data_IF_201446357679
#
_entry.id   IF_201446357679
#
_cell.length_a   1.000
_cell.length_b   1.000
_cell.length_c   1.000
_cell.angle_alpha   90.00
_cell.angle_beta   90.00
_cell.angle_gamma   90.00
#
_symmetry.space_group_name_H-M   'P 1'
#
loop_
_entity.id
_entity.type
_entity.pdbx_description
1 polymer ?
#
# COMPACT_ATOMS: atom_id res chain seq x y z
N UNK A 1 -13.51 -4.73 9.81
CA UNK A 1 -12.80 -5.25 10.79
C UNK A 1 -11.54 -4.33 11.23
N UNK A 2 -11.51 -3.63 12.43
CA UNK A 2 -9.97 -2.67 12.53
C UNK A 2 -9.29 -3.58 13.09
N UNK A 3 -8.25 -3.93 12.84
CA UNK A 3 -6.62 -4.60 13.42
C UNK A 3 -6.24 -4.05 14.15
N UNK A 4 -5.94 -4.33 15.14
CA UNK A 4 -4.99 -4.12 16.41
C UNK A 4 -4.04 -3.84 15.95
N UNK A 5 -3.07 -2.72 16.78
CA UNK A 5 -1.50 -2.38 16.57
C UNK A 5 -0.77 -3.05 16.57
N UNK A 6 -0.76 -3.97 17.57
CA UNK A 6 0.02 -5.08 17.68
C UNK A 6 -0.01 -6.20 16.42
N UNK A 7 -1.55 -6.69 16.25
CA UNK A 7 -1.44 -7.79 15.10
C UNK A 7 -0.86 -7.04 13.64
N UNK A 8 -1.12 -5.55 13.75
CA UNK A 8 -0.44 -4.88 11.98
C UNK A 8 1.02 -4.68 12.61
N UNK A 9 1.63 -5.00 13.65
CA UNK A 9 3.31 -4.57 13.94
C UNK A 9 3.53 -6.52 13.70
N UNK A 10 2.64 -7.41 14.04
CA UNK A 10 3.30 -9.02 13.78
C UNK A 10 2.66 -9.13 12.53
N UNK A 11 1.79 -8.39 11.49
CA UNK A 11 2.04 -9.07 10.01
C UNK A 11 3.00 -7.71 9.78
N UNK A 12 3.46 -7.06 10.03
CA UNK A 12 5.30 -6.22 9.55
C UNK A 12 6.05 -7.04 9.20
N UNK A 13 6.19 -7.82 10.68
CA UNK A 13 7.42 -8.80 11.02
C UNK A 13 6.93 -9.99 9.91
N UNK A 14 6.18 -10.25 9.62
CA UNK A 14 5.81 -11.53 8.78
C UNK A 14 6.20 -11.28 7.17
N UNK A 15 5.91 -9.88 6.99
CA UNK A 15 6.54 -9.42 5.38
C UNK A 15 7.99 -9.28 5.40
N UNK A 16 8.28 -8.93 6.27
CA UNK A 16 10.15 -8.88 6.48
C UNK A 16 10.59 -10.13 6.61
N UNK A 17 10.36 -11.49 7.18
CA UNK A 17 10.56 -12.74 6.56
C UNK A 17 10.67 -13.21 5.62
N UNK A 18 8.86 -12.97 5.34
CA UNK A 18 8.71 -13.10 3.86
C UNK A 18 9.14 -12.79 2.81
N UNK A 19 9.84 -11.29 2.37
CA UNK A 19 10.91 -10.65 1.99
C UNK A 19 12.26 -11.53 1.89
N UNK A 20 12.47 -10.97 2.89
CA UNK A 20 14.01 -12.25 3.62
C UNK A 20 14.25 -13.21 2.82
N UNK A 21 13.87 -13.83 2.90
CA UNK A 21 13.45 -15.90 2.97
C UNK A 21 13.28 -16.18 1.43
N UNK A 22 11.96 -16.09 0.94
CA UNK A 22 11.67 -15.92 -0.68
C UNK A 22 11.50 -15.21 -1.59
N UNK A 23 12.08 -13.53 -1.27
CA UNK A 23 12.54 -13.05 -2.34
C UNK A 23 14.20 -12.70 -2.53
N UNK A 24 14.38 -12.01 -1.56
CA UNK A 24 16.11 -11.88 -1.33
C UNK A 24 17.08 -13.11 -1.09
N UNK A 25 16.61 -14.27 -0.33
CA UNK A 25 17.57 -15.60 -0.29
C UNK A 25 17.90 -15.86 -1.55
N UNK A 26 16.79 -16.31 -2.53
CA UNK A 26 17.17 -16.78 -4.10
C UNK A 26 18.17 -16.09 -4.99
N UNK A 27 17.82 -14.31 -4.81
CA UNK A 27 18.48 -13.45 -5.62
C UNK A 27 19.76 -12.81 -4.83
N UNK A 28 20.23 -13.10 -4.13
CA UNK A 28 21.19 -12.27 -2.85
C UNK A 28 22.58 -12.66 -3.94
N UNK A 29 22.70 -14.03 -4.41
CA UNK A 29 23.77 -14.07 -5.19
C UNK A 29 24.57 -13.37 -6.13
N UNK A 30 23.36 -13.19 -6.75
CA UNK A 30 23.02 -12.41 -8.49
C UNK A 30 23.12 -10.97 -8.06
N UNK A 31 22.46 -10.69 -7.12
CA UNK A 31 22.80 -9.07 -6.52
C UNK A 31 23.82 -8.99 -6.17
N UNK A 32 24.45 -9.62 -5.45
CA UNK A 32 26.18 -9.24 -4.53
C UNK A 32 27.10 -9.39 -5.95
N UNK A 33 26.97 -9.94 -6.58
CA UNK A 33 28.00 -10.42 -7.99
C UNK A 33 27.66 -9.05 -8.89
N UNK A 34 26.75 -8.30 -8.52
CA UNK A 34 26.45 -6.85 -9.86
C UNK A 34 27.25 -5.54 -8.90
N UNK A 35 27.61 -6.21 -7.54
CA UNK A 35 28.35 -5.09 -6.66
C UNK A 35 27.58 -4.00 -6.19
N UNK A 36 25.85 -4.02 -6.70
CA UNK A 36 25.82 -2.94 -6.07
C UNK A 36 24.62 -3.38 -4.50
N UNK A 37 24.95 -3.85 -3.28
CA UNK A 37 24.74 -4.32 -3.02
C UNK A 37 24.97 -6.22 -1.75
N UNK A 38 25.60 -5.59 -0.73
CA UNK A 38 25.69 -6.61 0.14
C UNK A 38 25.02 -7.57 0.98
N UNK A 39 23.45 -6.96 1.50
CA UNK A 39 22.39 -7.53 2.73
C UNK A 39 21.48 -6.52 2.55
N UNK A 40 20.68 -7.28 2.48
CA UNK A 40 18.88 -6.53 2.88
C UNK A 40 18.61 -6.85 4.55
N UNK A 41 18.08 -5.62 4.80
CA UNK A 41 17.67 -5.33 6.51
C UNK A 41 16.29 -5.25 5.85
N UNK A 42 14.92 -6.11 6.41
CA UNK A 42 13.77 -5.44 6.65
C UNK A 42 13.60 -4.89 7.96
N UNK A 43 12.59 -4.21 8.03
CA UNK A 43 12.34 -3.70 9.37
C UNK A 43 10.56 -2.76 9.05
N UNK A 44 9.89 -3.06 10.69
CA UNK A 44 8.95 -2.22 10.29
C UNK A 44 9.07 -0.87 11.10
N UNK A 45 8.53 -0.17 10.53
CA UNK A 45 8.32 1.22 10.69
C UNK A 45 6.83 1.94 11.37
N UNK A 46 6.59 2.62 11.79
CA UNK A 46 5.00 3.49 12.46
C UNK A 46 4.41 3.99 11.62
N UNK A 47 4.66 4.34 10.28
CA UNK A 47 4.13 5.40 9.59
C UNK A 47 3.64 4.59 8.24
N UNK A 48 3.07 5.08 7.22
CA UNK A 48 2.15 5.27 6.26
C UNK A 48 2.98 4.61 5.00
N UNK A 49 4.42 5.49 5.03
CA UNK A 49 5.49 5.07 4.11
C UNK A 49 6.15 3.74 3.83
N UNK A 50 6.01 2.97 3.06
CA UNK A 50 6.59 1.88 2.62
C UNK A 50 7.29 2.26 1.50
N UNK A 51 8.84 1.89 1.81
CA UNK A 51 9.83 2.19 0.55
C UNK A 51 11.04 1.28 0.89
N UNK A 52 11.46 1.39 -0.45
CA UNK A 52 12.82 0.65 -0.26
C UNK A 52 14.22 1.72 -0.47
N UNK A 53 15.53 1.99 0.16
CA UNK A 53 16.32 2.84 0.20
C UNK A 53 17.91 1.87 0.23
N UNK A 54 18.76 2.32 -0.29
CA UNK A 54 20.23 2.21 -0.35
C UNK A 54 21.42 2.37 0.27
N UNK A 55 22.10 2.37 1.17
CA UNK A 55 22.93 2.86 1.52
C UNK A 55 24.09 2.47 1.14
N UNK A 56 25.12 3.27 0.44
CA UNK A 56 26.03 3.53 -0.68
C UNK A 56 27.72 3.19 0.73
N UNK A 57 27.38 3.68 2.36
CA UNK A 57 28.26 3.47 3.44
C UNK A 57 28.42 1.78 3.16
N UNK A 58 27.43 1.54 3.88
CA UNK A 58 27.27 -0.08 4.45
C UNK A 58 27.26 -0.98 3.32
N UNK A 59 26.38 -0.43 2.15
CA UNK A 59 26.13 -1.66 0.34
C UNK A 59 24.75 -2.12 0.91
N UNK A 60 23.81 -1.40 2.04
CA UNK A 60 22.57 -2.64 2.50
C UNK A 60 21.81 -1.58 1.57
N UNK A 61 21.02 -2.84 1.45
CA UNK A 61 19.86 -2.46 1.43
C UNK A 61 18.75 -2.40 1.96
N UNK A 62 17.27 -1.55 2.31
CA UNK A 62 16.53 -1.78 3.63
C UNK A 62 15.86 -1.28 2.88
N UNK A 63 14.52 -2.32 3.35
CA UNK A 63 12.54 -2.17 2.87
C UNK A 63 11.88 -2.08 4.36
N UNK A 64 11.19 -1.12 4.30
CA UNK A 64 10.73 -0.71 5.27
C UNK A 64 9.26 -0.87 5.30
N UNK A 65 8.47 -1.68 6.14
CA UNK A 65 6.72 -1.64 6.21
C UNK A 65 6.13 -1.00 7.20
N UNK A 66 5.59 -0.30 7.10
CA UNK A 66 5.03 0.77 7.63
C UNK A 66 3.45 0.41 8.35
N UNK A 67 3.39 0.45 9.94
CA UNK A 67 2.16 -0.90 10.53
C UNK A 67 0.94 0.37 10.13
N UNK A 68 1.10 1.97 10.23
CA UNK A 68 -0.27 2.30 9.37
C UNK A 68 -0.88 2.23 7.92
N UNK A 69 0.37 1.85 7.35
CA UNK A 69 0.30 1.09 5.79
C UNK A 69 -0.45 0.10 5.75
N UNK A 70 -0.19 -0.83 6.52
CA UNK A 70 -0.76 -2.38 7.04
C UNK A 70 -2.24 -2.17 7.54
N UNK A 71 -2.28 -1.01 8.34
CA UNK A 71 -3.49 -0.70 9.07
C UNK A 71 -4.59 -0.28 7.76
N UNK A 72 -3.94 0.72 6.91
CA UNK A 72 -5.21 1.38 5.59
C UNK A 72 -5.44 -0.04 5.09
N UNK A 73 -4.41 -0.94 4.41
CA UNK A 73 -5.33 -1.71 3.54
C UNK A 73 -5.70 -2.73 4.27
N UNK A 74 -5.96 -3.13 5.20
CA UNK A 74 -7.28 -3.64 5.66
C UNK A 74 -8.93 -3.06 6.00
N UNK A 75 -8.55 -1.59 5.22
CA UNK A 75 -9.93 -0.78 4.82
C UNK A 75 -10.45 -0.45 3.44
N UNK A 76 -11.57 -1.48 3.29
CA UNK A 76 -11.82 -1.03 1.96
C UNK A 76 -11.68 0.37 1.27
N UNK A 77 -12.37 1.12 2.28
CA UNK A 77 -12.38 2.76 1.76
C UNK A 77 -11.36 3.27 1.65
N UNK A 78 -10.08 2.62 2.31
CA UNK A 78 -9.12 3.75 2.22
C UNK A 78 -8.01 2.86 1.43
N UNK A 79 -7.90 1.78 1.09
CA UNK A 79 -7.37 0.35 0.44
C UNK A 79 -7.56 1.15 -0.93
N UNK A 80 -8.50 1.69 -1.62
CA UNK A 80 -8.69 2.36 -3.22
C UNK A 80 -7.47 3.21 -3.34
N UNK A 81 -6.70 4.23 -2.11
CA UNK A 81 -6.31 5.42 -2.84
C UNK A 81 -4.81 4.84 -3.18
N UNK A 82 -3.91 3.64 -2.91
CA UNK A 82 -2.98 2.80 -3.30
C UNK A 82 -2.24 2.52 -4.39
N UNK A 83 -1.39 3.11 -4.51
CA UNK A 83 -0.69 2.63 -5.96
C UNK A 83 -0.66 0.68 -5.84
N UNK A 84 -0.53 0.39 -4.67
CA UNK A 84 -0.88 -1.34 -5.47
C UNK A 84 -2.03 -1.80 -5.48
N UNK A 85 -3.24 -1.38 -4.72
CA UNK A 85 -4.60 -1.57 -5.72
C UNK A 85 -4.73 -1.50 -7.08
N UNK A 86 -4.49 -0.10 -7.55
CA UNK A 86 -4.17 0.25 -9.01
C UNK A 86 -3.77 -1.02 -9.89
N UNK A 87 -2.66 -1.72 -9.14
CA UNK A 87 -1.26 -2.41 -9.93
C UNK A 87 -2.08 -3.57 -10.18
N UNK A 88 -2.75 -4.04 -8.93
CA UNK A 88 -3.41 -5.23 -8.97
C UNK A 88 -4.60 -5.37 -10.15
N UNK A 89 -4.87 -4.25 -10.09
CA UNK A 89 -6.70 -4.51 -10.85
C UNK A 89 -6.32 -4.30 -12.20
N UNK A 90 -5.20 -3.41 -12.63
CA UNK A 90 -4.96 -2.80 -13.94
C UNK A 90 -4.16 -3.98 -14.81
N UNK A 91 -3.18 -4.51 -13.84
CA UNK A 91 -2.26 -5.44 -14.67
C UNK A 91 -2.48 -6.93 -14.32
N UNK A 92 -4.38 -7.04 -13.35
CA UNK A 92 -4.25 -8.63 -13.63
C UNK A 92 -3.54 -9.17 -12.65
N UNK A 93 -2.55 -8.65 -11.59
CA UNK A 93 -1.99 -9.34 -10.65
C UNK A 93 -2.89 -9.84 -9.49
N UNK A 94 -2.50 -11.26 -8.74
CA UNK A 94 -3.63 -11.97 -8.13
C UNK A 94 -4.86 -12.08 -9.01
N UNK A 95 -5.27 -12.33 -10.35
CA UNK A 95 -6.54 -12.23 -11.28
C UNK A 95 -7.54 -11.08 -10.63
N UNK A 96 -6.31 -9.83 -10.37
CA UNK A 96 -7.28 -8.17 -10.00
C UNK A 96 -7.53 -8.31 -9.05
N UNK A 97 -7.94 -9.77 -7.96
CA UNK A 97 -8.38 -9.78 -6.83
C UNK A 97 -7.94 -8.60 -5.41
N UNK A 98 -8.83 -7.74 -4.85
CA UNK A 98 -8.41 -7.15 -3.72
C UNK A 98 -8.68 -7.49 -2.44
N UNK A 99 -7.87 -8.36 -1.72
CA UNK A 99 -7.74 -9.02 -0.56
C UNK A 99 -6.80 -8.13 0.53
N UNK A 100 -6.78 -8.36 1.85
CA UNK A 100 -5.75 -7.93 2.87
C UNK A 100 -4.23 -8.37 2.20
N UNK A 101 -4.50 -9.71 2.67
CA UNK A 101 -3.63 -11.34 1.50
C UNK A 101 -2.69 -10.22 0.46
N UNK A 102 -3.83 -10.26 -0.87
CA UNK A 102 -3.25 -9.59 -1.99
C UNK A 102 -2.40 -8.44 -2.14
N UNK A 103 -2.89 -7.54 -1.26
CA UNK A 103 -2.19 -6.00 -0.97
C UNK A 103 -0.81 -6.20 -0.52
N UNK A 104 -0.65 -6.71 0.98
CA UNK A 104 0.29 -6.56 1.35
C UNK A 104 1.48 -7.75 0.68
N UNK A 105 0.73 -8.97 0.26
CA UNK A 105 2.07 -9.51 -0.46
C UNK A 105 2.32 -8.78 -2.11
N UNK A 106 1.53 -8.00 -2.36
CA UNK A 106 2.06 -7.32 -3.47
C UNK A 106 3.33 -6.16 -3.16
N UNK A 107 2.48 -5.57 -2.04
CA UNK A 107 3.10 -4.55 -1.36
C UNK A 107 4.93 -5.25 -0.98
N UNK A 108 5.62 -6.65 -1.07
CA UNK A 108 6.54 -7.14 -0.50
C UNK A 108 6.99 -7.29 -2.15
N UNK A 109 6.52 -7.73 -3.03
CA UNK A 109 6.69 -7.62 -4.38
C UNK A 109 7.17 -6.46 -4.68
N UNK A 110 6.70 -5.34 -4.67
CA UNK A 110 6.52 -3.93 -4.80
C UNK A 110 8.00 -3.21 -4.50
N UNK A 111 8.24 -3.46 -3.13
CA UNK A 111 9.30 -3.03 -2.74
C UNK A 111 10.82 -4.06 -2.94
N UNK A 112 10.74 -5.05 -3.38
CA UNK A 112 11.48 -6.00 -3.59
C UNK A 112 11.87 -6.11 -5.47
N UNK A 113 11.00 -5.28 -6.07
CA UNK A 113 11.50 -4.60 -7.62
C UNK A 113 12.03 -3.43 -7.45
N UNK A 114 12.02 -2.72 -6.47
CA UNK A 114 12.71 -1.29 -6.24
C UNK A 114 14.18 -1.43 -5.81
N UNK A 115 14.55 -2.68 -5.09
CA UNK A 115 15.69 -3.28 -4.83
C UNK A 115 16.38 -3.83 -6.52
N UNK A 116 15.50 -4.38 -6.79
CA UNK A 116 16.49 -4.96 -8.28
C UNK A 116 16.56 -4.58 -8.96
N UNK A 117 15.50 -3.19 -9.43
CA UNK A 117 15.72 -1.90 -10.24
C UNK A 117 16.90 -1.08 -9.63
N UNK A 118 17.55 -1.18 -8.83
CA UNK A 118 18.13 -0.29 -8.12
C UNK A 118 19.54 -0.84 -8.37
N UNK A 119 19.50 -2.25 -7.92
CA UNK A 119 20.77 -3.09 -8.30
C UNK A 119 21.34 -3.20 -9.62
N UNK A 120 20.23 -3.13 -10.67
CA UNK A 120 20.12 -3.36 -12.02
C UNK A 120 20.36 -1.79 -12.83
N UNK A 121 21.05 -0.91 -11.73
CA UNK A 121 20.97 0.52 -12.05
C UNK A 121 20.09 1.15 -13.09
N UNK A 122 18.58 1.14 -13.08
CA UNK A 122 17.31 1.08 -13.43
C UNK A 122 16.52 2.15 -13.01
N UNK A 123 16.99 2.57 -11.72
CA UNK A 123 16.45 3.92 -11.01
C UNK A 123 17.09 5.38 -11.43
N UNK A 124 16.01 6.33 -11.65
CA UNK A 124 16.46 7.07 -12.09
C UNK A 124 15.77 8.21 -11.34
N UNK A 125 16.22 9.80 -11.12
CA UNK A 125 15.26 10.55 -10.12
C UNK A 125 14.12 10.85 -10.59
N UNK A 126 13.42 11.22 -9.95
CA UNK A 126 11.78 11.58 -10.52
C UNK A 126 11.21 10.62 -11.36
N UNK A 127 11.61 9.03 -11.64
CA UNK A 127 11.02 8.18 -11.91
C UNK A 127 11.24 6.67 -11.88
N UNK A 128 10.47 6.42 -10.54
CA UNK A 128 10.66 5.37 -9.97
C UNK A 128 10.08 4.21 -10.43
N UNK A 129 8.77 4.32 -10.92
CA UNK A 129 8.01 2.92 -11.45
C UNK A 129 8.14 3.27 -13.02
N UNK A 130 9.21 3.45 -13.46
CA UNK A 130 9.42 3.20 -14.68
C UNK A 130 9.33 1.78 -16.10
N UNK A 131 9.28 1.53 -16.80
CA UNK A 131 9.05 0.42 -17.26
C UNK A 131 10.15 -0.50 -17.03
N UNK A 132 11.47 -0.61 -16.44
CA UNK A 132 12.18 -1.79 -15.68
C UNK A 132 11.91 -1.76 -14.83
N UNK A 133 11.32 -0.90 -14.19
CA UNK A 133 10.21 -1.72 -12.41
C UNK A 133 9.18 -2.25 -13.00
N UNK A 134 8.05 -1.73 -14.18
CA UNK A 134 7.38 -2.81 -14.21
C UNK A 134 7.85 -4.24 -14.89
N UNK A 135 8.70 -4.46 -16.05
CA UNK A 135 9.14 -5.71 -16.35
C UNK A 135 9.51 -6.22 -15.20
N UNK A 136 10.29 -6.04 -14.02
CA UNK A 136 10.90 -7.23 -13.12
C UNK A 136 9.45 -7.40 -12.04
N UNK A 137 8.56 -5.79 -11.66
CA UNK A 137 7.11 -6.51 -11.09
C UNK A 137 6.55 -7.81 -11.85
N UNK A 138 6.01 -7.47 -13.24
CA UNK A 138 5.60 -8.53 -14.38
C UNK A 138 6.31 -9.98 -13.69
N UNK A 139 7.74 -10.11 -13.96
CA UNK A 139 7.99 -11.37 -14.09
C UNK A 139 8.23 -11.87 -12.46
N UNK A 140 8.11 -11.01 -11.78
CA UNK A 140 7.58 -11.65 -10.03
C UNK A 140 6.64 -12.03 -10.31
N UNK A 141 5.35 -11.83 -10.72
CA UNK A 141 3.82 -12.22 -10.94
C UNK A 141 3.97 -13.69 -12.22
N UNK A 142 4.55 -13.30 -12.95
CA UNK A 142 4.70 -14.64 -14.25
C UNK A 142 5.53 -15.58 -13.53
N UNK A 143 6.72 -15.42 -12.76
CA UNK A 143 7.56 -16.74 -12.42
C UNK A 143 6.45 -17.37 -11.29
N UNK A 144 5.78 -16.63 -10.55
CA UNK A 144 5.31 -17.21 -9.79
C UNK A 144 5.90 -17.17 -8.07
N UNK A 145 6.72 -15.82 -8.16
CA UNK A 145 7.30 -15.41 -7.14
C UNK A 145 6.45 -14.51 -5.96
N UNK A 146 5.32 -14.36 -6.64
CA UNK A 146 4.33 -13.07 -6.40
C UNK A 146 3.30 -14.11 -5.55
N UNK A 147 3.02 -15.23 -6.28
CA UNK A 147 2.07 -16.59 -5.42
C UNK A 147 2.68 -16.65 -3.97
N UNK A 148 3.99 -17.66 -4.49
CA UNK A 148 4.92 -18.09 -3.32
C UNK A 148 5.01 -17.18 -2.08
N UNK A 149 5.39 -15.49 -2.42
CA UNK A 149 4.86 -14.49 -1.37
C UNK A 149 3.75 -14.61 -0.85
N UNK A 150 2.92 -14.27 -1.56
CA UNK A 150 1.68 -14.58 -1.12
C UNK A 150 0.81 -16.08 -0.11
N UNK A 151 1.60 -16.92 -0.48
CA UNK A 151 0.86 -18.11 0.32
C UNK A 151 1.59 -18.67 1.46
N UNK A 152 2.89 -18.21 0.96
CA UNK A 152 3.66 -17.90 2.79
C UNK A 152 3.73 -17.30 3.73
N UNK A 153 3.04 -16.02 3.29
CA UNK A 153 2.55 -14.20 4.32
C UNK A 153 1.45 -15.70 5.02
N UNK A 154 0.35 -16.20 4.27
CA UNK A 154 -0.91 -16.58 4.49
C UNK A 154 -0.71 -17.62 5.20
N UNK A 155 -0.02 -18.47 5.40
CA UNK A 155 0.68 -19.82 6.18
C UNK A 155 1.43 -19.12 7.43
N UNK A 156 2.17 -18.10 7.61
CA UNK A 156 2.90 -17.71 8.81
C UNK A 156 1.86 -17.20 9.38
N UNK A 157 1.03 -16.19 9.03
CA UNK A 157 -0.25 -15.35 9.77
C UNK A 157 -1.07 -16.56 10.46
N UNK A 158 -1.38 -17.65 9.70
CA UNK A 158 -2.10 -18.46 9.90
C UNK A 158 -1.00 -19.37 11.39
N UNK A 159 -0.13 -19.53 11.56
CA UNK A 159 0.34 -20.33 12.18
C UNK A 159 1.12 -19.09 13.98
N UNK A 160 0.97 -18.13 13.44
CA UNK A 160 1.09 -17.38 14.37
C UNK A 160 -0.10 -17.14 15.17
N UNK A 161 -1.65 -17.05 14.58
CA UNK A 161 -2.61 -16.86 15.07
C UNK A 161 -3.13 -15.12 14.10
N UNK A 162 -2.46 -14.28 13.10
CA UNK A 162 -2.91 -13.33 13.11
C UNK A 162 -3.84 -13.47 11.81
N UNK A 163 -5.02 -12.44 12.65
CA UNK A 163 -5.63 -11.99 11.76
C UNK A 163 -5.47 -11.33 10.13
N UNK A 164 -5.06 -11.91 9.13
CA UNK A 164 -5.25 -11.66 7.73
C UNK A 164 -6.48 -12.05 6.80
N UNK A 165 -7.27 -11.09 6.18
CA UNK A 165 -8.44 -11.35 5.70
C UNK A 165 -7.44 -11.92 4.39
N UNK A 166 -8.76 -12.73 3.62
CA UNK A 166 -8.75 -13.32 2.42
C UNK A 166 -9.74 -13.26 1.17
N UNK A 167 -10.73 -12.45 2.27
CA UNK A 167 -12.09 -12.33 1.49
C UNK A 167 -11.90 -11.00 0.25
N UNK A 168 -12.20 -11.30 -0.16
CA UNK A 168 -12.33 -9.92 -1.74
C UNK A 168 -12.91 -8.84 -0.96
N UNK A 169 -13.21 -7.43 -1.11
CA UNK A 169 -13.67 -6.64 -0.90
C UNK A 169 -13.91 -5.98 -2.08
N UNK A 170 -14.84 -5.33 -2.33
CA UNK A 170 -15.75 -4.63 -3.42
C UNK A 170 -15.30 -3.70 -3.40
N UNK A 171 -14.45 -3.15 -4.52
CA UNK A 171 -14.08 -1.51 -4.70
C UNK A 171 -15.43 -1.04 -5.52
N UNK A 172 -16.27 0.22 -4.76
CA UNK A 172 -17.23 1.29 -5.18
C UNK A 172 -15.91 2.10 -6.29
N UNK A 173 -16.18 2.57 -7.32
CA UNK A 173 -15.17 3.15 -8.06
C UNK A 173 -15.29 4.69 -7.43
N UNK A 174 -14.24 5.10 -7.74
CA UNK A 174 -14.31 6.62 -7.35
C UNK A 174 -15.15 8.02 -7.82
N UNK A 175 -15.11 7.20 -9.30
CA UNK A 175 -15.83 7.87 -9.93
C UNK A 175 -17.48 7.68 -9.72
N UNK A 176 -17.96 6.47 -9.65
CA UNK A 176 -19.03 6.57 -9.03
C UNK A 176 -19.35 7.14 -7.44
N UNK A 177 -18.72 6.89 -6.87
CA UNK A 177 -18.64 7.63 -5.28
C UNK A 177 -18.85 9.03 -5.47
N UNK A 178 -17.49 9.42 -6.81
CA UNK A 178 -17.84 11.01 -6.95
C UNK A 178 -19.42 11.15 -7.64
N UNK A 179 -20.30 10.49 -8.08
CA UNK A 179 -21.14 10.62 -8.76
C UNK A 179 -22.53 11.38 -7.67
N UNK A 180 -22.27 10.79 -6.29
CA UNK A 180 -23.04 10.93 -5.75
C UNK A 180 -23.11 11.99 -4.41
N UNK A 181 -22.45 12.63 -4.92
CA UNK A 181 -22.28 14.44 -4.51
C UNK A 181 -22.37 15.31 -5.45
N UNK A 182 -22.61 16.50 -4.97
CA UNK A 182 -22.41 17.60 -5.72
C UNK A 182 -22.37 18.76 -4.45
N UNK A 183 -22.41 19.95 -5.37
CA UNK A 183 -21.53 21.13 -5.19
C UNK A 183 -23.17 21.68 -4.12
N UNK A 184 -23.05 21.90 -2.91
CA UNK A 184 -23.58 22.31 -1.36
C UNK A 184 -24.27 21.10 -0.64
N UNK A 185 -23.57 20.26 -0.88
CA UNK A 185 -24.04 19.31 -0.01
C UNK A 185 -23.47 18.72 1.23
N UNK A 186 -23.91 19.02 2.28
CA UNK A 186 -23.41 18.77 3.63
C UNK A 186 -22.86 17.46 3.74
N UNK A 187 -21.50 17.43 4.21
CA UNK A 187 -20.96 16.01 4.49
C UNK A 187 -20.00 16.08 6.05
N UNK A 188 -19.76 14.85 6.27
CA UNK A 188 -19.00 14.60 7.66
C UNK A 188 -17.43 14.28 6.79
N UNK A 189 -16.64 13.86 7.51
CA UNK A 189 -15.49 13.44 7.23
C UNK A 189 -13.98 13.79 8.13
N UNK A 190 -13.22 12.26 8.12
CA UNK A 190 -12.01 12.20 9.37
C UNK A 190 -11.35 13.22 8.66
N UNK A 191 -10.59 14.25 9.53
CA UNK A 191 -9.60 14.54 9.24
C UNK A 191 -8.09 14.43 10.05
N UNK A 192 -7.46 13.40 9.93
CA UNK A 192 -6.16 13.43 11.31
C UNK A 192 -7.11 12.68 12.33
N UNK A 193 -7.14 13.08 14.01
CA UNK A 193 -7.74 12.40 14.71
C UNK A 193 -9.31 13.12 14.95
N UNK A 194 -9.74 13.70 14.41
CA UNK A 194 -10.93 14.84 14.53
C UNK A 194 -11.65 14.82 13.38
N UNK A 195 -13.14 14.43 13.50
CA UNK A 195 -14.60 14.62 12.47
C UNK A 195 -14.50 15.53 12.27
N UNK A 196 -14.97 16.16 10.77
CA UNK A 196 -15.28 17.53 11.18
C UNK A 196 -16.59 17.47 9.78
N UNK A 197 -17.16 18.39 9.65
CA UNK A 197 -18.59 19.00 9.51
C UNK A 197 -18.23 20.07 8.22
N UNK A 198 -19.20 19.81 6.65
CA UNK A 198 -18.94 21.26 5.99
C UNK A 198 -19.99 20.79 4.75
N UNK A 199 -19.63 22.11 4.09
CA UNK A 199 -20.50 22.23 2.71
C UNK A 199 -19.34 21.80 1.42
N UNK A 200 -19.50 21.15 0.20
CA UNK A 200 -19.01 20.66 -0.91
C UNK A 200 -18.94 21.43 -1.54
N UNK A 201 -18.44 22.03 -1.69
CA UNK A 201 -17.73 23.57 -2.74
C UNK A 201 -17.08 23.22 -3.61
N UNK A 202 -16.70 22.08 -4.13
CA UNK A 202 -15.74 21.35 -5.64
C UNK A 202 -16.01 19.76 -5.70
N UNK A 203 -16.37 19.35 -6.84
CA UNK A 203 -16.10 17.98 -7.02
C UNK A 203 -15.26 17.56 -7.95
N UNK A 204 -14.38 16.68 -7.49
CA UNK A 204 -13.52 16.52 -8.46
C UNK A 204 -13.56 14.66 -8.75
N UNK A 205 -13.11 13.91 -9.88
CA UNK A 205 -13.36 12.68 -10.44
C UNK A 205 -12.86 12.01 -8.49
N UNK A 206 -12.03 12.46 -7.88
CA UNK A 206 -11.35 11.43 -6.50
C UNK A 206 -11.46 12.37 -5.37
N UNK A 207 -11.55 13.15 -5.52
CA UNK A 207 -11.42 14.59 -4.22
C UNK A 207 -12.81 15.31 -4.31
N UNK A 208 -13.19 15.70 -3.06
CA UNK A 208 -14.52 16.98 -2.74
C UNK A 208 -13.14 18.00 -2.35
N UNK A 209 -13.62 19.22 -2.68
CA UNK A 209 -12.73 20.44 -1.56
C UNK A 209 -14.22 20.59 -0.57
N UNK A 210 -14.31 20.94 0.45
CA UNK A 210 -14.84 21.17 1.42
C UNK A 210 -14.64 22.25 2.55
N UNK A 211 -15.72 23.10 2.32
CA UNK A 211 -15.81 24.30 3.55
C UNK A 211 -16.54 23.93 4.51
N UNK A 212 -15.48 24.40 5.39
CA UNK A 212 -15.79 23.55 6.91
C UNK A 212 -17.17 23.95 7.63
N UNK A 213 -17.75 23.85 8.59
CA UNK A 213 -18.66 24.91 9.22
C UNK A 213 -18.49 24.39 10.66
N UNK A 214 -19.09 25.18 11.63
CA UNK A 214 -19.04 24.61 12.86
C UNK A 214 -17.91 25.24 13.23
N UNK A 215 -17.26 24.19 14.29
CA UNK A 215 -15.94 24.36 14.96
C UNK A 215 -14.53 24.81 13.58
N UNK A 216 -14.80 24.02 12.30
CA UNK A 216 -14.02 24.25 11.10
C UNK A 216 -14.35 25.23 10.27
N UNK A 217 -14.98 26.01 10.47
CA UNK A 217 -15.75 27.32 9.45
C UNK A 217 -14.23 28.41 9.16
N UNK A 218 -13.87 28.54 7.98
CA UNK A 218 -12.80 29.25 7.83
C UNK A 218 -12.27 28.50 6.72
N UNK A 219 -11.87 27.14 7.36
CA UNK A 219 -11.22 26.22 6.33
C UNK A 219 -11.48 25.57 5.68
N UNK A 220 -10.55 24.62 4.39
CA UNK A 220 -10.99 24.27 3.58
C UNK A 220 -10.23 22.71 3.21
N UNK A 221 -10.80 21.84 3.16
CA UNK A 221 -10.26 20.07 2.68
C UNK A 221 -10.54 19.70 1.79
N UNK A 222 -9.57 19.82 1.29
CA UNK A 222 -9.56 18.29 0.66
C UNK A 222 -9.52 17.26 0.75
N UNK A 223 -10.71 16.43 0.36
CA UNK A 223 -11.01 15.31 0.96
C UNK A 223 -11.35 14.16 -0.42
N UNK A 224 -10.86 12.99 -0.23
CA UNK A 224 -11.20 11.44 -1.08
C UNK A 224 -12.80 11.59 -0.69
N UNK A 225 -13.15 11.41 -1.94
CA UNK A 225 -14.24 10.99 -2.39
C UNK A 225 -15.21 9.36 -1.21
N UNK A 226 -14.25 8.93 -0.97
CA UNK A 226 -14.22 7.66 -0.51
C UNK A 226 -14.33 7.84 1.64
N UNK A 227 -14.19 8.99 1.97
CA UNK A 227 -13.99 9.74 3.51
C UNK A 227 -15.07 10.34 3.33
N UNK A 228 -16.11 10.60 2.61
CA UNK A 228 -16.88 11.42 2.59
C UNK A 228 -18.44 10.75 3.37
N UNK A 229 -18.80 11.09 4.39
CA UNK A 229 -19.85 10.35 4.97
C UNK A 229 -21.27 11.56 4.59
N UNK A 230 -22.77 11.35 4.73
CA UNK A 230 -23.63 12.36 4.99
C UNK A 230 -23.93 12.81 6.41
N UNK A 231 -24.20 13.73 7.15
CA UNK A 231 -24.29 14.00 8.63
C UNK A 231 -25.11 13.41 9.17
N UNK A 232 -25.79 12.71 8.82
CA UNK A 232 -27.02 11.58 9.94
C UNK A 232 -26.51 10.40 9.96
N UNK A 233 -25.40 9.88 9.29
CA UNK A 233 -25.02 8.36 9.27
C UNK A 233 -23.78 8.34 10.18
#
# INVERSE_FOLDING_TARGET
MTISRNNAIGLGKLMCSVTEELLWQPAASWIRARGRGGSLLCRVGSGQATYHRYDPRTRQHQITYGVRMIIAKQQAESAMGWLSSREIQQRGYFGGELTTLNLLAHTCCHEFAHLLQYSAGKRFHGSVHNRHFYEILDQLHESGGARATRDYLAELARQQGLPLPHEPFEIIQPRQLAANWQVGDEVRFDHGRSQHHGKIIRVNRKTCTVSGIGPSRGLRYRVPVSLLGTPDG
#
